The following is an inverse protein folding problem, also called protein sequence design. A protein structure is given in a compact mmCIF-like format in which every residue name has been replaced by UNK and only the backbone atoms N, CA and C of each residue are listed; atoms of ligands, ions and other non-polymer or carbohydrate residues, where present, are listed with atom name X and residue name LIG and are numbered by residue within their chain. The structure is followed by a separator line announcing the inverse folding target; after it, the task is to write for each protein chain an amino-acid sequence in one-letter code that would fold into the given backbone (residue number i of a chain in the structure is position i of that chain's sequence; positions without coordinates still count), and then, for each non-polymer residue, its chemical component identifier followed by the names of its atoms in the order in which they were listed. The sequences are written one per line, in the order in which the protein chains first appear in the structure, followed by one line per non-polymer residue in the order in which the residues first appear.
data_IF_599054280237
#
_entry.id   IF_599054280237
#
_cell.length_a   1.000
_cell.length_b   1.000
_cell.length_c   1.000
_cell.angle_alpha   90.00
_cell.angle_beta   90.00
_cell.angle_gamma   90.00
#
_symmetry.space_group_name_H-M   'P 1'
#
loop_
_entity.id
_entity.type
_entity.pdbx_description
1 polymer ?
#
# COMPACT_ATOMS: atom_id res chain seq x y z
N UNK A 1 -20.33 35.17 -8.74
CA UNK A 1 -19.49 34.16 -8.50
C UNK A 1 -18.24 34.19 -8.44
N UNK A 2 -17.87 33.58 -7.50
CA UNK A 2 -15.91 33.96 -7.13
C UNK A 2 -15.53 32.83 -7.33
N UNK A 3 -14.73 33.15 -8.55
CA UNK A 3 -14.13 32.13 -8.71
C UNK A 3 -12.88 31.40 -7.48
N UNK A 4 -13.08 30.59 -7.00
CA UNK A 4 -11.87 29.92 -6.28
C UNK A 4 -10.90 29.60 -6.94
N UNK A 5 -9.42 30.33 -7.04
CA UNK A 5 -8.61 30.19 -7.92
C UNK A 5 -7.81 28.73 -6.68
N UNK A 6 -7.43 27.93 -7.74
CA UNK A 6 -7.04 26.46 -7.24
C UNK A 6 -5.14 27.14 -7.07
N UNK A 7 -5.36 27.58 -5.98
CA UNK A 7 -3.82 27.36 -5.80
C UNK A 7 -3.33 26.23 -5.78
N UNK A 8 -2.76 26.01 -7.09
CA UNK A 8 -1.71 24.58 -7.26
C UNK A 8 -0.10 25.21 -6.57
N UNK A 9 0.35 24.69 -4.77
CA UNK A 9 1.41 25.11 -4.74
C UNK A 9 2.44 25.04 -5.48
N UNK A 10 3.07 26.11 -5.37
CA UNK A 10 4.69 26.21 -6.79
C UNK A 10 5.22 24.64 -6.08
N UNK A 11 5.21 23.72 -6.97
CA UNK A 11 6.09 22.59 -7.39
C UNK A 11 7.76 22.57 -6.74
N UNK A 12 7.85 22.38 -5.64
CA UNK A 12 9.32 22.55 -5.00
C UNK A 12 10.33 21.49 -5.70
N UNK A 13 11.40 21.67 -6.11
CA UNK A 13 12.36 20.69 -6.74
C UNK A 13 12.75 20.00 -5.70
N UNK A 14 13.13 19.21 -4.59
CA UNK A 14 13.42 18.67 -3.59
C UNK A 14 12.01 18.47 -2.63
N UNK A 15 11.19 17.56 -3.52
CA UNK A 15 10.10 17.29 -2.69
C UNK A 15 10.42 15.61 -2.26
N UNK A 16 10.32 15.70 -1.68
CA UNK A 16 10.79 13.97 -0.67
C UNK A 16 9.39 13.01 -0.66
N UNK A 17 8.49 13.70 -0.91
CA UNK A 17 6.84 12.72 -0.82
C UNK A 17 5.80 13.60 -2.44
N UNK A 18 5.38 12.26 -2.66
CA UNK A 18 3.95 13.23 -3.79
C UNK A 18 3.37 13.92 -3.06
N UNK A 19 2.57 14.62 -4.14
CA UNK A 19 1.92 16.07 -3.82
C UNK A 19 0.16 15.39 -4.58
N UNK A 20 -0.56 15.74 -3.85
CA UNK A 20 -1.93 15.77 -3.99
C UNK A 20 -2.64 14.08 -4.08
N UNK A 21 -2.17 13.76 -3.08
CA UNK A 21 -2.13 12.24 -2.64
C UNK A 21 -2.46 12.22 -1.13
N UNK A 22 -3.05 10.84 -1.31
CA UNK A 22 -2.83 9.89 0.15
C UNK A 22 -1.71 9.66 0.39
N UNK A 23 -1.22 9.75 1.48
CA UNK A 23 0.48 8.94 2.04
C UNK A 23 -0.01 7.85 3.04
N UNK A 24 0.17 6.66 2.55
CA UNK A 24 -0.13 5.66 4.00
C UNK A 24 0.94 5.84 5.07
N UNK A 25 1.07 5.72 6.04
CA UNK A 25 1.42 5.28 6.91
C UNK A 25 2.16 3.54 7.36
N UNK A 26 3.17 2.34 7.57
CA UNK A 26 2.51 1.89 7.54
C UNK A 26 3.74 1.37 8.72
N UNK A 27 2.99 0.90 10.04
CA UNK A 27 4.24 0.75 11.23
C UNK A 27 4.52 -0.89 11.63
N UNK A 28 5.67 -0.75 11.27
CA UNK A 28 6.37 -2.27 11.30
C UNK A 28 7.59 -2.70 12.82
N UNK A 29 7.60 -3.28 13.88
CA UNK A 29 8.16 -3.56 14.64
C UNK A 29 9.99 -3.91 14.37
N UNK A 30 10.22 -4.55 13.42
CA UNK A 30 11.36 -4.96 12.57
C UNK A 30 10.97 -4.49 11.66
N UNK A 31 11.50 -3.21 11.01
CA UNK A 31 11.33 -1.74 9.83
C UNK A 31 11.98 -2.54 9.04
N UNK A 32 13.90 -2.63 9.38
CA UNK A 32 14.96 -3.73 8.30
C UNK A 32 14.26 -4.96 7.51
N UNK A 33 13.93 -5.78 8.82
CA UNK A 33 13.12 -6.78 7.92
C UNK A 33 12.24 -6.61 7.10
N UNK A 34 11.24 -6.17 7.80
CA UNK A 34 10.00 -5.62 6.82
C UNK A 34 10.02 -4.85 5.73
N UNK A 35 11.13 -3.80 5.59
CA UNK A 35 11.76 -3.12 4.29
C UNK A 35 12.24 -4.58 3.51
N UNK A 36 12.90 -5.30 3.49
CA UNK A 36 13.50 -6.25 2.59
C UNK A 36 12.64 -7.47 2.43
N UNK A 37 11.61 -7.84 3.10
CA UNK A 37 10.86 -8.50 2.92
C UNK A 37 9.64 -7.75 1.68
N UNK A 38 9.20 -6.55 1.70
CA UNK A 38 8.40 -6.07 1.21
C UNK A 38 8.65 -5.91 -0.32
N UNK A 39 10.06 -5.15 -0.04
CA UNK A 39 10.96 -5.69 -1.93
C UNK A 39 10.93 -6.93 -2.32
N UNK A 40 11.39 -7.60 -1.83
CA UNK A 40 11.68 -9.40 -2.04
C UNK A 40 10.55 -9.95 -2.71
N UNK A 41 9.10 -9.88 -1.99
CA UNK A 41 7.70 -10.39 -2.07
C UNK A 41 6.83 -9.51 -2.91
N UNK A 42 6.86 -8.30 -2.77
CA UNK A 42 5.67 -7.61 -3.24
C UNK A 42 6.47 -7.10 -4.46
N UNK A 43 7.82 -6.76 -4.17
CA UNK A 43 8.17 -5.74 -5.42
C UNK A 43 8.30 -4.27 -4.92
N UNK A 44 8.31 -4.18 -3.92
CA UNK A 44 8.43 -2.39 -3.90
C UNK A 44 9.89 -1.61 -4.29
N UNK A 45 9.98 -0.83 -4.41
CA UNK A 45 11.59 -0.04 -4.69
C UNK A 45 11.45 0.96 -3.29
N UNK A 46 12.63 0.84 -2.57
CA UNK A 46 13.12 1.45 -1.69
C UNK A 46 13.25 3.04 -2.03
N UNK A 47 12.91 4.26 -1.75
CA UNK A 47 13.26 5.77 -2.45
C UNK A 47 14.05 5.92 -1.72
N UNK A 48 14.22 6.25 -0.71
CA UNK A 48 15.11 6.58 0.90
C UNK A 48 14.57 5.50 1.94
N UNK A 49 15.27 5.83 2.88
CA UNK A 49 15.53 5.73 4.12
C UNK A 49 16.21 6.61 5.09
N UNK A 50 15.78 6.94 6.21
CA UNK A 50 16.38 7.79 7.32
C UNK A 50 16.71 7.37 8.93
N UNK A 51 17.24 7.22 9.11
CA UNK A 51 18.02 7.12 10.51
C UNK A 51 17.61 8.16 11.78
N UNK A 52 17.48 7.26 13.02
CA UNK A 52 17.31 7.95 13.87
C UNK A 52 18.60 8.07 14.57
N UNK A 53 18.87 9.97 14.81
CA UNK A 53 20.36 10.30 14.75
C UNK A 53 20.70 9.40 16.23
N UNK A 54 19.85 9.53 17.43
CA UNK A 54 20.29 9.16 18.40
C UNK A 54 20.70 7.33 19.01
N UNK A 55 19.99 6.23 17.86
CA UNK A 55 20.23 5.39 18.01
C UNK A 55 21.09 4.62 16.74
N UNK A 56 21.07 5.60 15.51
CA UNK A 56 21.49 5.32 14.42
C UNK A 56 20.98 3.84 13.93
N UNK A 57 19.74 3.75 13.61
CA UNK A 57 18.58 2.59 13.54
C UNK A 57 17.59 3.42 12.45
N UNK A 58 17.14 2.66 11.64
CA UNK A 58 16.53 3.04 10.78
C UNK A 58 15.13 3.36 11.16
N UNK A 59 14.77 4.76 10.94
CA UNK A 59 13.69 5.19 11.74
C UNK A 59 12.10 5.25 10.77
N UNK A 60 12.37 5.09 9.62
CA UNK A 60 11.79 5.38 8.42
C UNK A 60 11.90 5.59 7.00
N UNK A 61 11.18 4.89 5.99
CA UNK A 61 11.66 4.57 4.23
C UNK A 61 10.29 4.98 3.77
N UNK A 62 10.41 5.63 2.71
CA UNK A 62 9.69 5.72 1.72
C UNK A 62 9.63 4.52 0.70
N UNK A 63 9.27 3.75 0.54
CA UNK A 63 8.68 2.83 -0.52
C UNK A 63 7.62 3.06 -1.72
N UNK A 64 7.85 2.61 -3.16
CA UNK A 64 7.45 2.90 -3.98
C UNK A 64 6.70 1.59 -4.59
N UNK A 65 5.48 1.12 -5.06
CA UNK A 65 4.66 0.05 -5.74
C UNK A 65 4.17 0.34 -7.02
N UNK A 66 4.26 0.04 -8.13
CA UNK A 66 3.09 1.09 -9.52
C UNK A 66 4.11 2.28 -9.13
N UNK A 67 2.66 3.08 -9.10
CA UNK A 67 1.79 4.45 -8.84
C UNK A 67 1.85 4.62 -7.80
N UNK A 68 2.40 3.78 -6.36
CA UNK A 68 1.37 3.74 -5.30
C UNK A 68 2.99 4.27 -4.13
N UNK A 69 2.91 5.08 -3.03
CA UNK A 69 3.95 5.29 -2.05
C UNK A 69 3.45 4.91 -0.95
N UNK A 70 4.44 4.54 0.30
CA UNK A 70 3.96 4.44 1.11
C UNK A 70 5.22 4.70 2.08
N UNK A 71 5.02 5.14 3.08
CA UNK A 71 5.99 5.18 4.09
C UNK A 71 5.90 4.17 5.62
N UNK A 72 7.18 3.35 5.14
CA UNK A 72 7.06 2.52 6.53
C UNK A 72 8.12 2.63 7.64
N UNK A 73 7.32 2.62 8.68
CA UNK A 73 8.33 3.12 10.11
C UNK A 73 8.38 2.28 10.89
N UNK A 74 9.13 2.48 12.24
CA UNK A 74 8.85 1.88 13.48
C UNK A 74 8.31 1.98 13.87
N UNK A 75 7.30 1.22 14.50
CA UNK A 75 6.30 0.97 15.55
C UNK A 75 6.80 1.78 16.89
N UNK A 76 6.00 2.25 17.95
CA UNK A 76 6.41 2.29 19.35
C UNK A 76 6.40 1.28 19.88
N UNK A 77 7.67 0.82 20.87
CA UNK A 77 7.86 -0.19 21.39
C UNK A 77 6.64 -0.54 22.00
N UNK A 78 6.28 -2.08 22.49
CA UNK A 78 5.55 -2.64 23.06
C UNK A 78 4.39 -2.88 21.86
N UNK A 79 4.07 -1.92 20.90
CA UNK A 79 2.94 -2.14 20.08
C UNK A 79 2.74 -3.44 19.47
N UNK A 80 1.71 -3.87 19.02
CA UNK A 80 0.76 -5.41 18.75
C UNK A 80 1.00 -5.05 17.31
N UNK A 81 1.45 -6.20 16.65
CA UNK A 81 1.28 -6.49 15.12
C UNK A 81 -0.32 -6.56 15.13
N UNK A 82 -0.62 -6.21 13.55
CA UNK A 82 -1.81 -7.01 13.07
C UNK A 82 -1.75 -8.68 13.15
N UNK A 83 -1.14 -9.68 13.22
CA UNK A 83 -0.61 -10.99 13.19
C UNK A 83 -1.09 -10.98 14.69
N UNK A 84 -0.53 -10.73 15.94
CA UNK A 84 -0.61 -10.62 16.94
C UNK A 84 -2.08 -10.64 17.59
N UNK A 85 -2.58 -9.89 16.64
CA UNK A 85 -4.12 -9.37 17.14
C UNK A 85 -5.00 -10.27 16.78
N UNK A 86 -4.56 -10.98 15.13
CA UNK A 86 -5.47 -12.02 14.95
C UNK A 86 -5.91 -11.16 13.81
N UNK A 87 -5.78 -9.67 13.58
CA UNK A 87 -6.52 -9.15 12.36
C UNK A 87 -6.00 -7.70 12.40
N UNK A 88 -6.18 -7.17 10.96
CA UNK A 88 -5.48 -6.15 10.48
C UNK A 88 -6.60 -4.63 10.31
N UNK A 89 -6.72 -3.83 11.03
CA UNK A 89 -7.40 -2.81 11.57
C UNK A 89 -7.78 -1.79 9.96
N UNK A 90 -6.84 -2.26 9.10
CA UNK A 90 -7.10 -1.36 7.81
C UNK A 90 -6.53 -2.45 6.63
N UNK A 91 -6.84 -1.99 5.69
CA UNK A 91 -6.13 -2.63 4.58
C UNK A 91 -5.62 -1.49 3.39
N UNK A 92 -4.78 -1.82 2.77
CA UNK A 92 -3.99 -0.98 1.74
C UNK A 92 -4.52 -1.23 0.17
N UNK A 93 -4.74 -0.46 -1.04
CA UNK A 93 -5.30 -1.66 -2.23
C UNK A 93 -4.73 -0.38 -2.79
N UNK A 94 -3.56 -1.44 -3.48
CA UNK A 94 -2.46 -0.84 -4.80
C UNK A 94 -3.13 -1.34 -6.30
N UNK A 95 -3.08 -0.60 -7.43
CA UNK A 95 -3.80 -0.62 -8.64
C UNK A 95 -2.81 -0.83 -9.52
N UNK A 96 -2.80 -1.97 -10.40
CA UNK A 96 -1.49 -2.52 -11.45
C UNK A 96 -2.58 -2.09 -13.17
N UNK A 97 -1.35 -2.23 -13.69
CA UNK A 97 -2.08 -2.40 -15.28
C UNK A 97 -1.85 -3.64 -15.52
N UNK A 98 -1.25 -4.83 -15.00
CA UNK A 98 -1.33 -6.22 -15.06
C UNK A 98 -1.05 -7.02 -13.33
N UNK A 99 -2.20 -6.89 -13.05
CA UNK A 99 -2.09 -7.86 -11.45
C UNK A 99 -2.10 -9.29 -11.94
N UNK A 100 -2.56 -10.32 -12.98
CA UNK A 100 -1.94 -11.41 -12.99
C UNK A 100 -0.80 -11.33 -12.90
N UNK A 101 0.31 -10.65 -13.57
CA UNK A 101 1.51 -10.66 -13.60
C UNK A 101 2.03 -10.59 -12.29
N UNK A 102 1.59 -9.28 -11.79
CA UNK A 102 2.10 -9.51 -10.20
C UNK A 102 1.89 -10.70 -8.86
N UNK A 103 0.15 -11.29 -9.22
CA UNK A 103 0.27 -12.13 -8.96
C UNK A 103 0.82 -13.07 -8.79
N UNK A 104 1.42 -13.98 -10.26
CA UNK A 104 2.11 -15.32 -10.24
C UNK A 104 3.68 -14.87 -9.92
N UNK A 105 4.35 -13.22 -9.90
CA UNK A 105 5.45 -12.87 -9.48
C UNK A 105 5.55 -13.02 -7.25
N UNK A 106 4.48 -12.76 -6.72
CA UNK A 106 4.19 -13.08 -5.46
C UNK A 106 4.06 -14.08 -5.15
N UNK A 107 3.14 -15.26 -5.85
CA UNK A 107 2.98 -16.37 -5.38
C UNK A 107 4.02 -17.36 -5.95
N UNK A 108 5.22 -16.60 -7.10
CA UNK A 108 6.11 -17.75 -6.59
C UNK A 108 7.49 -17.45 -5.83
N UNK A 109 7.15 -16.25 -4.96
CA UNK A 109 7.80 -16.28 -3.98
C UNK A 109 7.42 -17.18 -2.35
N UNK A 110 6.79 -18.31 -2.76
CA UNK A 110 6.27 -19.20 -1.84
C UNK A 110 5.23 -18.59 -0.66
N UNK A 111 4.22 -17.24 -0.82
CA UNK A 111 3.99 -16.55 0.18
C UNK A 111 2.39 -16.81 -0.14
N UNK A 112 2.12 -16.95 1.43
CA UNK A 112 0.29 -18.10 1.29
C UNK A 112 -0.54 -16.31 0.97
N UNK A 113 -1.24 -16.47 -0.19
CA UNK A 113 -2.50 -15.98 -0.04
C UNK A 113 -3.58 -15.85 0.64
N UNK A 114 -3.85 -14.91 0.96
CA UNK A 114 -5.36 -14.64 1.79
C UNK A 114 -6.19 -14.91 1.43
N UNK A 115 -6.69 -14.09 0.07
CA UNK A 115 -7.67 -14.25 -1.04
C UNK A 115 -6.89 -14.79 -2.42
N UNK A 116 -7.49 -15.38 -2.98
CA UNK A 116 -7.16 -15.73 -4.44
C UNK A 116 -7.59 -14.90 -5.36
N UNK A 117 -6.75 -14.67 -6.61
CA UNK A 117 -7.39 -13.65 -8.19
C UNK A 117 -8.01 -14.37 -8.15
N UNK A 118 -9.19 -13.26 -8.61
CA UNK A 118 -10.88 -13.15 -8.68
C UNK A 118 -11.35 -12.03 -8.95
N UNK A 119 -12.19 -12.00 -9.69
CA UNK A 119 -12.94 -10.76 -10.24
C UNK A 119 -14.00 -10.76 -9.44
N UNK A 120 -14.22 -9.28 -9.03
CA UNK A 120 -15.15 -8.99 -7.88
C UNK A 120 -16.44 -8.09 -8.95
N UNK A 121 -17.78 -8.42 -7.80
CA UNK A 121 -18.85 -7.78 -8.34
C UNK A 121 -18.75 -6.44 -8.89
N UNK A 122 -17.84 -5.62 -8.29
CA UNK A 122 -17.93 -4.00 -8.60
C UNK A 122 -17.04 -3.41 -10.25
N UNK A 123 -16.37 -4.75 -10.53
CA UNK A 123 -15.50 -4.36 -11.90
C UNK A 123 -14.11 -4.74 -12.01
N UNK A 124 -13.62 -5.24 -10.58
CA UNK A 124 -11.85 -5.55 -10.46
C UNK A 124 -11.36 -6.77 -10.58
N UNK A 125 -10.22 -7.26 -10.48
CA UNK A 125 -9.53 -8.03 -10.93
C UNK A 125 -8.72 -7.93 -9.85
N UNK A 126 -8.97 -8.78 -8.80
CA UNK A 126 -7.91 -8.73 -7.73
C UNK A 126 -7.69 -9.82 -6.62
N UNK A 127 -6.60 -9.79 -5.83
CA UNK A 127 -5.81 -10.62 -5.09
C UNK A 127 -5.78 -10.13 -3.52
N UNK A 128 -5.70 -10.84 -2.14
CA UNK A 128 -5.14 -10.63 -1.35
C UNK A 128 -4.47 -11.11 -0.29
N UNK A 129 -3.20 -10.28 -0.10
CA UNK A 129 -1.93 -11.09 0.53
C UNK A 129 -1.74 -10.42 2.49
N UNK A 130 -1.70 -10.78 3.47
CA UNK A 130 -0.80 -10.37 4.77
C UNK A 130 0.86 -10.44 4.69
N UNK A 131 1.28 -9.48 5.03
CA UNK A 131 2.90 -9.05 5.10
C UNK A 131 3.02 -9.92 6.28
N UNK A 132 4.42 -9.57 6.75
CA UNK A 132 5.27 -10.80 7.86
C UNK A 132 4.81 -10.40 9.01
N UNK A 133 3.98 -8.99 9.15
CA UNK A 133 3.54 -8.37 10.30
C UNK A 133 2.04 -8.48 10.46
N UNK A 134 1.63 -9.06 9.53
CA UNK A 134 -0.22 -9.27 9.61
C UNK A 134 -0.99 -7.85 8.54
N UNK A 135 -0.22 -6.97 8.38
CA UNK A 135 -0.55 -6.00 7.44
C UNK A 135 -1.63 -6.74 5.95
N UNK A 136 -3.00 -6.06 5.83
CA UNK A 136 -3.40 -6.90 5.00
C UNK A 136 -3.53 -5.59 3.17
N UNK A 137 -2.69 -6.37 2.51
CA UNK A 137 -2.53 -5.33 1.28
C UNK A 137 -3.84 -6.18 -0.12
N UNK A 138 -4.47 -5.65 -0.94
CA UNK A 138 -5.23 -5.89 -1.58
C UNK A 138 -4.68 -5.23 -2.92
N UNK A 139 -4.01 -6.03 -3.97
CA UNK A 139 -3.60 -6.10 -5.23
C UNK A 139 -4.64 -5.90 -6.42
N UNK A 140 -4.82 -4.91 -7.17
CA UNK A 140 -6.59 -4.92 -8.23
C UNK A 140 -6.02 -3.93 -9.52
N UNK A 141 -6.51 -4.92 -10.07
CA UNK A 141 -6.52 -3.96 -11.73
C UNK A 141 -7.59 -3.80 -11.92
N UNK A 142 -8.27 -2.99 -12.29
CA UNK A 142 -9.92 -2.61 -12.95
C UNK A 142 -9.96 -3.28 -14.23
N UNK A 143 -10.82 -4.04 -14.32
CA UNK A 143 -11.31 -5.15 -15.38
C UNK A 143 -12.46 -4.78 -16.29
N UNK A 144 -13.25 -3.86 -15.52
CA UNK A 144 -14.95 -3.66 -15.92
C UNK A 144 -15.57 -2.37 -15.65
N UNK A 145 -15.91 -1.49 -16.52
CA UNK A 145 -16.77 -0.73 -16.40
C UNK A 145 -18.33 -0.93 -16.07
N UNK A 146 -18.80 -0.61 -14.25
CA UNK A 146 -19.44 -1.75 -13.96
C UNK A 146 -20.32 -0.03 -13.14
N UNK A 147 -21.68 0.28 -13.53
CA UNK A 147 -22.24 1.29 -12.75
C UNK A 147 -22.64 0.73 -11.12
N UNK A 148 -22.45 1.57 -9.80
CA UNK A 148 -22.18 1.43 -8.72
C UNK A 148 -24.13 0.45 -8.35
N UNK A 149 -25.08 1.03 -9.54
CA UNK A 149 -26.58 -0.11 -8.92
C UNK A 149 -26.19 -0.94 -9.60
N UNK A 150 -25.71 -1.30 -10.37
CA UNK A 150 -25.36 -3.00 -11.64
C UNK A 150 -24.79 -4.05 -10.20
N UNK A 151 -24.17 -3.57 -9.11
CA UNK A 151 -23.15 -4.50 -8.14
C UNK A 151 -24.26 -3.59 -6.71
N UNK A 152 -25.04 -3.35 -7.01
CA UNK A 152 -26.02 -3.01 -5.38
C UNK A 152 -25.42 -1.71 -4.70
N UNK A 153 -24.69 -1.00 -4.96
CA UNK A 153 -24.33 0.11 -4.47
C UNK A 153 -25.64 1.65 -4.92
N UNK A 154 -25.11 2.64 -3.67
CA UNK A 154 -25.98 3.62 -4.07
C UNK A 154 -25.23 4.76 -4.19
N UNK A 155 -25.37 5.88 -5.74
CA UNK A 155 -25.00 6.93 -5.28
C UNK A 155 -26.17 8.16 -4.74
N UNK A 156 -25.21 8.95 -3.89
CA UNK A 156 -25.58 9.97 -3.11
C UNK A 156 -25.69 11.05 -3.67
N UNK A 157 -24.34 11.43 -4.20
CA UNK A 157 -24.50 12.61 -5.04
C UNK A 157 -23.93 12.68 -6.31
#
# INVERSE_FOLDING_TARGET
MTNLGHNHPIAMKNRSVPVDTVLPHVAYRDLPTAIDWLVKHFGFVEQYHYVDTTTGKIAGAQLRLANAYIMAHASKANASTPAELGYSLQSLTIFFDDVDAHHRKVKSTGIRLVEQLHQTVYGELQYAVQDLEGHLWIFSQHAKDLSPDEWGAKITR
#
